data_IF_701233478057
#
_entry.id   IF_701233478057
#
_cell.length_a   1.000
_cell.length_b   1.000
_cell.length_c   1.000
_cell.angle_alpha   90.00
_cell.angle_beta   90.00
_cell.angle_gamma   90.00
#
_symmetry.space_group_name_H-M   'P 1'
#
loop_
_entity.id
_entity.type
_entity.pdbx_description
1 polymer ?
#
# COMPACT_ATOMS: atom_id res chain seq x y z
N UNK A 1 -10.97 -7.08 26.26
CA UNK A 1 -10.77 -8.16 25.17
C UNK A 1 -11.25 -6.77 23.87
N UNK A 2 -10.58 -7.34 23.23
CA UNK A 2 -10.11 -6.92 21.71
C UNK A 2 -11.55 -6.76 20.93
N UNK A 3 -12.17 -6.27 19.96
CA UNK A 3 -13.36 -6.65 19.14
C UNK A 3 -12.76 -7.12 18.45
N UNK A 4 -13.15 -7.78 17.77
CA UNK A 4 -13.09 -8.55 16.09
C UNK A 4 -14.28 -7.21 15.20
N UNK A 5 -13.33 -7.38 14.23
CA UNK A 5 -14.04 -5.80 12.76
C UNK A 5 -13.95 -6.39 11.46
N UNK A 6 -14.80 -6.04 10.72
CA UNK A 6 -15.40 -6.24 9.10
C UNK A 6 -13.82 -5.35 8.44
N UNK A 7 -13.53 -5.28 7.25
CA UNK A 7 -12.44 -4.42 6.53
C UNK A 7 -13.44 -3.27 6.04
N UNK A 8 -15.14 -3.34 6.29
CA UNK A 8 -15.60 -1.79 5.83
C UNK A 8 -15.08 -0.58 6.63
N UNK A 9 -14.84 0.19 5.68
CA UNK A 9 -14.38 1.63 6.06
C UNK A 9 -12.89 1.75 6.19
N UNK A 10 -12.26 0.99 5.68
CA UNK A 10 -11.12 1.20 5.48
C UNK A 10 -10.50 2.00 4.10
N UNK A 11 -9.36 2.50 3.73
CA UNK A 11 -8.94 3.53 2.87
C UNK A 11 -7.55 3.58 2.85
N UNK A 12 -7.28 4.51 1.46
CA UNK A 12 -5.82 4.12 0.80
C UNK A 12 -5.45 5.97 1.32
N UNK A 13 -4.46 6.63 1.70
CA UNK A 13 -4.05 7.63 1.60
C UNK A 13 -2.84 7.56 1.26
N UNK A 14 -2.11 8.87 0.73
CA UNK A 14 -1.13 9.68 0.70
C UNK A 14 -0.73 10.82 0.70
N UNK A 15 0.67 11.11 1.63
CA UNK A 15 1.30 12.79 1.42
C UNK A 15 3.12 12.53 0.95
N UNK A 16 3.24 13.27 0.49
CA UNK A 16 4.19 14.04 0.20
C UNK A 16 5.79 13.79 1.02
N UNK A 17 6.48 13.85 0.93
CA UNK A 17 7.51 14.02 2.54
C UNK A 17 7.51 15.63 1.87
N UNK A 18 7.47 16.26 3.30
CA UNK A 18 8.06 17.65 3.26
C UNK A 18 8.75 18.08 3.57
N UNK A 19 9.85 17.36 4.26
CA UNK A 19 11.36 17.30 4.72
C UNK A 19 11.87 15.97 3.96
N UNK A 20 12.41 15.98 3.64
CA UNK A 20 13.71 14.27 3.18
C UNK A 20 13.81 13.50 4.08
N UNK A 21 13.38 12.16 3.78
CA UNK A 21 13.76 10.97 4.78
C UNK A 21 12.76 10.91 6.29
N UNK A 22 12.11 12.03 6.45
CA UNK A 22 10.88 12.06 7.62
C UNK A 22 9.87 11.89 6.59
N UNK A 23 8.96 10.90 7.57
CA UNK A 23 7.64 9.97 7.33
C UNK A 23 6.56 11.29 7.90
N UNK A 24 5.56 12.13 6.85
CA UNK A 24 4.86 13.28 7.45
C UNK A 24 3.68 12.40 7.67
N UNK A 25 3.31 12.82 9.30
CA UNK A 25 2.29 12.49 10.27
C UNK A 25 0.76 13.01 9.72
N UNK A 26 0.59 14.26 9.00
CA UNK A 26 -0.76 15.19 8.59
C UNK A 26 -0.46 15.41 7.04
N UNK A 27 -1.73 16.19 6.93
CA UNK A 27 -1.49 16.29 5.57
C UNK A 27 -2.17 15.39 4.23
N UNK A 28 -2.32 14.09 5.12
CA UNK A 28 -2.76 12.59 4.12
C UNK A 28 -3.85 12.59 3.66
N UNK A 29 -3.74 13.02 1.83
CA UNK A 29 -5.02 12.91 0.91
C UNK A 29 -5.82 11.35 0.52
N UNK A 30 -6.81 11.10 0.94
CA UNK A 30 -7.69 10.12 0.82
C UNK A 30 -7.77 9.98 -0.78
N UNK A 31 -7.73 8.89 -0.94
CA UNK A 31 -7.39 8.22 -2.55
C UNK A 31 -9.06 7.79 -2.52
N UNK A 32 -9.83 8.10 -3.08
CA UNK A 32 -11.61 7.59 -3.70
C UNK A 32 -11.65 6.82 -4.11
N UNK A 33 -12.64 6.11 -4.24
CA UNK A 33 -12.72 5.04 -4.81
C UNK A 33 -12.41 3.45 -4.46
N UNK A 34 -11.34 3.29 -4.17
CA UNK A 34 -10.58 2.04 -3.66
C UNK A 34 -11.39 0.78 -2.95
N UNK A 35 -11.37 -0.06 -3.62
CA UNK A 35 -12.81 -1.04 -3.47
C UNK A 35 -11.79 -2.13 -3.13
N UNK A 36 -10.65 -2.74 -3.12
CA UNK A 36 -9.50 -3.73 -2.86
C UNK A 36 -8.37 -3.13 -2.35
N UNK A 37 -7.92 -3.68 -1.24
CA UNK A 37 -6.24 -3.31 -1.00
C UNK A 37 -5.32 -4.89 -0.91
N UNK A 38 -4.12 -4.75 -1.41
CA UNK A 38 -3.50 -6.40 -1.43
C UNK A 38 -2.94 -6.21 0.01
N UNK A 39 -2.38 -7.61 0.12
CA UNK A 39 -2.18 -8.22 1.17
C UNK A 39 -0.48 -7.35 1.82
N UNK A 40 0.12 -6.66 2.78
CA UNK A 40 1.12 -6.37 3.17
C UNK A 40 1.73 -7.06 4.43
N UNK A 41 1.16 -8.72 4.28
CA UNK A 41 2.04 -9.64 5.32
C UNK A 41 1.84 -10.81 4.18
N UNK A 42 2.78 -10.67 3.37
CA UNK A 42 3.65 -12.01 3.08
C UNK A 42 4.26 -12.42 3.79
N UNK A 43 4.12 -14.40 4.03
CA UNK A 43 5.07 -15.25 4.40
C UNK A 43 6.73 -14.95 4.19
N UNK A 44 7.48 -15.23 4.73
CA UNK A 44 8.97 -14.70 4.76
C UNK A 44 9.19 -15.85 3.98
N UNK A 45 10.70 -16.12 3.23
CA UNK A 45 11.32 -17.20 2.79
C UNK A 45 11.72 -17.71 3.62
N UNK A 46 12.10 -19.14 2.98
CA UNK A 46 12.55 -20.26 4.19
C UNK A 46 13.71 -20.56 3.25
N UNK A 47 14.51 -21.11 3.90
CA UNK A 47 15.50 -21.68 3.82
C UNK A 47 16.18 -22.75 4.39
N UNK A 48 15.65 -24.46 3.66
CA UNK A 48 16.49 -25.09 3.90
C UNK A 48 18.03 -25.69 4.91
N UNK A 49 18.21 -25.27 6.29
CA UNK A 49 19.25 -26.05 7.02
C UNK A 49 19.15 -27.13 7.59
N UNK A 50 18.68 -27.88 6.93
CA UNK A 50 18.72 -29.43 7.48
C UNK A 50 20.03 -30.35 7.55
N UNK A 51 20.41 -30.70 8.55
CA UNK A 51 22.11 -31.57 8.03
C UNK A 51 21.94 -33.21 8.60
N UNK A 52 22.66 -33.86 7.78
CA UNK A 52 22.40 -35.51 7.60
C UNK A 52 21.98 -35.84 9.18
N UNK A 53 22.37 -35.20 10.23
CA UNK A 53 22.64 -35.81 11.72
C UNK A 53 20.78 -35.61 11.98
N UNK A 54 20.19 -34.88 11.87
CA UNK A 54 18.83 -34.78 11.56
C UNK A 54 17.53 -36.29 11.23
N UNK A 55 17.21 -36.64 11.90
CA UNK A 55 16.49 -38.07 11.25
C UNK A 55 14.86 -38.03 11.47
N UNK A 56 14.47 -36.89 12.49
CA UNK A 56 12.75 -36.79 12.45
C UNK A 56 12.26 -35.80 11.24
N UNK A 57 12.87 -34.19 11.72
CA UNK A 57 12.03 -33.24 11.06
C UNK A 57 13.31 -32.73 10.48
N UNK A 58 12.74 -31.22 9.33
CA UNK A 58 14.04 -30.61 8.59
C UNK A 58 13.66 -29.44 9.17
N UNK A 59 14.96 -29.12 8.73
CA UNK A 59 15.02 -27.28 9.44
C UNK A 59 15.06 -26.55 8.35
N UNK A 60 14.85 -25.22 8.73
CA UNK A 60 14.76 -24.00 8.14
C UNK A 60 15.32 -23.06 9.00
N UNK A 61 15.39 -21.57 7.79
CA UNK A 61 15.83 -20.72 8.40
C UNK A 61 15.19 -19.48 7.68
N UNK A 62 14.78 -18.34 8.49
CA UNK A 62 14.02 -17.38 7.74
C UNK A 62 14.89 -16.64 6.93
N UNK A 63 14.09 -16.42 5.32
CA UNK A 63 14.63 -15.59 4.88
C UNK A 63 14.12 -14.37 4.55
N UNK A 64 13.80 -13.53 3.56
CA UNK A 64 13.47 -12.29 3.68
C UNK A 64 12.26 -12.32 2.93
N UNK A 65 11.08 -11.27 3.33
CA UNK A 65 9.54 -11.35 2.97
C UNK A 65 9.62 -10.21 1.49
N UNK A 66 8.75 -10.77 0.70
CA UNK A 66 8.62 -10.06 -0.71
C UNK A 66 7.10 -9.95 -0.89
N UNK A 67 6.73 -8.67 -1.48
CA UNK A 67 5.32 -8.41 -1.78
C UNK A 67 4.86 -8.46 -2.54
N UNK A 68 6.10 -9.30 -3.53
CA UNK A 68 5.60 -9.56 -5.36
C UNK A 68 5.96 -8.45 -6.47
N UNK A 69 6.51 -7.41 -5.88
CA UNK A 69 6.72 -6.66 -6.86
C UNK A 69 5.76 -5.08 -6.43
N UNK A 70 5.09 -4.75 -7.58
CA UNK A 70 3.92 -3.71 -7.70
C UNK A 70 2.58 -4.40 -7.03
N UNK A 71 2.26 -3.20 -6.05
CA UNK A 71 0.82 -3.64 -5.28
C UNK A 71 0.38 -3.02 -5.98
N UNK A 72 -1.55 -3.87 -5.98
CA UNK A 72 -2.49 -3.97 -6.88
C UNK A 72 -3.94 -3.46 -6.02
N UNK A 73 -4.29 -1.86 -6.04
CA UNK A 73 -5.40 -1.78 -5.48
C UNK A 73 -6.43 -1.85 -6.50
N UNK A 74 -7.43 -2.50 -6.30
CA UNK A 74 -8.31 -2.06 -6.67
C UNK A 74 -9.43 -0.94 -6.85
N UNK A 75 -9.74 -0.42 -8.03
CA UNK A 75 -10.73 1.00 -7.90
C UNK A 75 -11.75 0.81 -8.59
N UNK A 76 -12.90 1.75 -8.57
CA UNK A 76 -13.69 2.12 -9.96
C UNK A 76 -13.51 2.78 -10.23
N UNK A 77 -13.43 2.96 -11.44
CA UNK A 77 -13.10 3.91 -12.63
C UNK A 77 -14.63 5.29 -12.56
N UNK A 78 -13.93 6.71 -11.71
CA UNK A 78 -14.66 7.69 -12.06
C UNK A 78 -13.99 8.91 -12.24
N UNK A 79 -14.86 9.74 -12.55
CA UNK A 79 -13.61 10.95 -12.56
C UNK A 79 -13.32 11.79 -11.35
N UNK A 80 -14.03 11.51 -10.23
CA UNK A 80 -13.06 11.69 -8.65
C UNK A 80 -12.04 11.05 -8.74
N UNK A 81 -11.96 9.86 -9.13
CA UNK A 81 -10.40 8.87 -8.90
C UNK A 81 -9.60 9.22 -9.80
N UNK A 82 -10.15 9.71 -11.04
CA UNK A 82 -8.79 10.54 -12.18
C UNK A 82 -8.53 11.53 -11.74
N UNK A 83 -9.07 12.68 -11.35
CA UNK A 83 -8.17 13.71 -10.79
C UNK A 83 -7.72 13.38 -9.36
N UNK A 84 -8.07 12.53 -8.65
CA UNK A 84 -7.41 12.62 -7.07
C UNK A 84 -6.25 11.81 -7.93
N UNK A 85 -6.25 10.85 -8.65
CA UNK A 85 -5.06 10.52 -9.29
C UNK A 85 -3.73 10.99 -10.27
N UNK A 86 -4.53 12.05 -11.08
CA UNK A 86 -3.47 12.90 -11.53
C UNK A 86 -3.22 13.98 -10.46
N UNK A 87 -3.96 14.37 -9.21
CA UNK A 87 -2.91 15.05 -8.44
C UNK A 87 -1.49 14.31 -7.74
N UNK A 88 -2.40 12.99 -7.37
CA UNK A 88 -1.05 12.52 -6.75
C UNK A 88 -0.10 12.34 -8.02
N UNK A 89 0.11 11.95 -8.65
CA UNK A 89 1.17 11.81 -10.31
C UNK A 89 2.16 12.91 -9.99
N UNK A 90 1.20 14.23 -9.97
CA UNK A 90 1.86 15.88 -9.89
C UNK A 90 2.90 15.49 -8.98
N UNK A 91 2.11 15.16 -7.76
CA UNK A 91 2.89 15.18 -6.24
C UNK A 91 4.04 14.61 -6.36
N UNK A 92 3.88 13.06 -6.78
CA UNK A 92 5.03 12.36 -7.27
C UNK A 92 6.59 13.07 -7.60
N UNK A 93 6.18 13.14 -9.40
CA UNK A 93 6.98 14.33 -10.06
C UNK A 93 7.95 15.44 -9.24
N UNK A 94 6.66 16.10 -8.45
CA UNK A 94 7.56 16.73 -7.88
C UNK A 94 8.51 16.55 -6.98
N UNK A 95 7.85 15.44 -6.31
CA UNK A 95 9.07 14.90 -4.88
C UNK A 95 9.89 14.22 -5.63
N UNK A 96 10.33 13.55 -6.56
CA UNK A 96 10.92 12.90 -7.16
C UNK A 96 12.17 13.93 -7.66
N UNK A 97 11.49 14.96 -8.11
CA UNK A 97 12.50 16.65 -8.46
C UNK A 97 13.15 16.87 -7.62
N UNK A 98 12.38 16.83 -6.39
CA UNK A 98 13.28 17.02 -4.68
C UNK A 98 13.89 16.65 -4.28
N UNK A 99 13.56 15.05 -5.14
CA UNK A 99 14.84 13.87 -4.18
C UNK A 99 13.99 13.01 -2.69
N UNK A 100 12.48 13.68 -3.06
CA UNK A 100 11.91 12.87 -1.62
C UNK A 100 10.83 11.88 -1.83
N UNK A 101 10.17 11.48 -0.76
CA UNK A 101 9.32 9.88 -1.26
C UNK A 101 7.97 10.35 -1.33
N UNK A 102 6.56 9.73 -1.64
CA UNK A 102 5.60 9.88 -1.36
C UNK A 102 5.56 8.73 -0.30
N UNK A 103 4.89 9.16 0.59
CA UNK A 103 3.85 8.01 1.83
C UNK A 103 2.78 7.38 1.39
N UNK A 104 2.53 6.45 1.64
CA UNK A 104 1.01 5.95 1.57
C UNK A 104 0.85 5.41 2.78
N UNK A 105 -0.54 5.31 3.15
CA UNK A 105 -0.83 4.79 4.43
C UNK A 105 -2.72 4.11 3.73
N UNK A 106 -2.49 2.92 4.70
CA UNK A 106 -4.19 1.81 5.02
C UNK A 106 -4.18 1.84 5.89
N UNK A 107 -5.55 2.43 6.10
CA UNK A 107 -6.10 3.15 7.58
C UNK A 107 -7.36 1.94 7.40
N UNK A 108 -7.57 1.59 8.90
CA UNK A 108 -8.58 1.29 9.05
C UNK A 108 -9.11 1.73 10.37
N UNK A 109 -10.82 1.91 10.01
CA UNK A 109 -11.21 3.03 11.14
C UNK A 109 -11.05 2.50 13.08
N UNK A 110 -11.31 1.23 13.22
CA UNK A 110 -11.12 0.94 14.54
C UNK A 110 -9.90 0.07 14.43
N UNK A 111 -8.79 0.68 14.24
CA UNK A 111 -7.29 0.06 14.39
C UNK A 111 -6.54 1.16 14.90
N UNK A 112 -6.17 1.40 16.22
CA UNK A 112 -5.18 2.23 16.49
C UNK A 112 -4.35 2.86 15.71
N UNK A 113 -3.50 1.65 14.77
CA UNK A 113 -2.39 1.84 13.76
C UNK A 113 -2.92 1.84 12.49
N UNK A 114 -1.90 2.46 11.47
CA UNK A 114 -1.96 2.27 10.11
C UNK A 114 -0.74 1.70 9.28
N UNK A 115 -1.25 1.11 8.42
CA UNK A 115 0.15 0.52 7.72
C UNK A 115 0.74 1.37 7.02
N UNK A 116 1.96 1.73 6.76
CA UNK A 116 3.05 2.77 6.12
C UNK A 116 3.63 2.42 5.20
N UNK A 117 3.67 2.82 3.94
CA UNK A 117 5.12 2.27 3.33
C UNK A 117 5.30 3.64 2.22
N UNK A 118 6.31 3.53 1.74
CA UNK A 118 6.74 4.18 0.44
C UNK A 118 6.65 4.02 -1.05
N UNK A 119 6.17 4.49 -2.00
CA UNK A 119 6.04 3.36 -3.16
C UNK A 119 5.86 4.88 -4.22
N UNK A 120 6.15 4.14 -5.51
CA UNK A 120 5.68 4.51 -6.55
C UNK A 120 4.97 4.26 -7.47
N UNK A 121 3.64 5.50 -7.56
CA UNK A 121 2.51 4.94 -8.60
C UNK A 121 2.93 5.46 -9.82
N UNK A 122 2.31 4.55 -10.75
CA UNK A 122 2.09 4.42 -11.93
C UNK A 122 0.70 5.01 -12.46
N UNK A 123 0.74 5.28 -13.68
CA UNK A 123 -0.36 5.84 -14.18
C UNK A 123 -1.68 4.87 -15.18
N UNK A 124 -2.99 5.67 -14.71
CA UNK A 124 -3.93 4.34 -14.64
C UNK A 124 -5.02 4.13 -15.99
N UNK A 125 -5.30 3.13 -16.48
CA UNK A 125 -5.90 2.91 -17.25
C UNK A 125 -7.14 2.41 -16.88
N UNK A 126 -8.06 2.04 -18.04
CA UNK A 126 -9.15 0.99 -17.63
C UNK A 126 -9.04 -0.42 -17.85
N UNK A 127 -9.31 -1.07 -17.26
CA UNK A 127 -9.60 -2.46 -16.93
C UNK A 127 -10.70 -3.25 -18.07
N UNK A 128 -10.51 -4.38 -18.39
CA UNK A 128 -10.98 -5.20 -19.38
C UNK A 128 -12.56 -4.44 -19.17
N UNK A 129 -13.58 -4.34 -20.24
CA UNK A 129 -14.67 -4.02 -20.08
C UNK A 129 -15.70 -5.23 -20.70
N UNK A 130 -16.69 -5.11 -19.68
CA UNK A 130 -17.64 -6.29 -20.75
C UNK A 130 -18.87 -5.61 -20.23
N UNK A 131 -19.89 -6.14 -21.20
CA UNK A 131 -21.38 -5.64 -21.07
C UNK A 131 -22.14 -5.80 -19.26
N UNK A 132 -22.49 -4.73 -18.70
CA UNK A 132 -22.77 -5.58 -17.58
C UNK A 132 -22.07 -5.50 -16.50
N UNK A 133 -20.87 -4.95 -16.35
CA UNK A 133 -19.70 -5.04 -15.30
C UNK A 133 -19.68 -3.06 -15.09
N UNK A 134 -18.76 -3.29 -14.14
CA UNK A 134 -18.26 -1.98 -13.80
C UNK A 134 -17.30 -1.61 -14.41
N UNK A 135 -17.27 0.16 -14.67
CA UNK A 135 -15.51 0.48 -15.42
C UNK A 135 -14.69 0.42 -13.82
N UNK A 136 -13.73 -0.17 -14.17
CA UNK A 136 -12.89 -0.71 -13.24
C UNK A 136 -11.46 -0.12 -13.76
N UNK A 137 -10.58 -0.43 -12.56
CA UNK A 137 -9.43 0.22 -12.64
C UNK A 137 -8.03 -0.32 -12.08
N UNK A 138 -7.06 -0.85 -11.92
CA UNK A 138 -6.11 -0.85 -10.66
C UNK A 138 -5.07 -0.04 -10.90
N UNK A 139 -4.78 0.19 -9.24
CA UNK A 139 -3.78 1.28 -9.16
C UNK A 139 -2.51 0.49 -8.71
N UNK A 140 -1.50 0.60 -9.32
CA UNK A 140 -0.20 -0.10 -9.02
C UNK A 140 0.59 1.01 -8.41
N UNK A 141 1.16 0.50 -7.15
CA UNK A 141 2.21 1.40 -6.53
C UNK A 141 3.24 0.25 -6.16
N UNK A 142 4.53 0.69 -6.40
CA UNK A 142 6.16 -0.66 -6.40
C UNK A 142 6.66 0.05 -5.19
N UNK A 143 6.02 -0.41 -4.19
CA UNK A 143 6.81 -0.11 -2.89
C UNK A 143 8.38 -0.47 -2.96
N UNK A 144 9.00 0.72 -2.41
CA UNK A 144 10.65 1.36 -2.20
C UNK A 144 10.87 0.94 -0.88
N UNK A 145 10.04 0.43 -0.18
CA UNK A 145 10.50 -0.10 1.38
C UNK A 145 9.83 -0.87 2.30
N UNK A 146 10.04 -1.47 2.87
CA UNK A 146 9.34 -2.36 3.91
C UNK A 146 8.17 -1.73 4.67
N UNK A 147 7.29 -2.31 5.05
CA UNK A 147 6.14 -1.71 4.98
C UNK A 147 6.15 -1.51 6.93
N UNK A 148 5.40 -0.39 7.61
CA UNK A 148 5.43 -0.72 9.20
C UNK A 148 4.45 -0.17 9.06
N UNK A 149 3.67 -0.55 10.76
CA UNK A 149 2.85 0.22 11.64
C UNK A 149 3.16 1.10 12.41
N UNK A 150 2.13 1.93 12.32
CA UNK A 150 2.52 3.50 13.25
C UNK A 150 1.35 4.72 12.88
N UNK A 151 1.39 5.26 14.37
CA UNK A 151 -0.14 5.79 14.47
C UNK A 151 -0.40 6.52 13.23
N UNK A 152 -1.86 6.71 13.60
CA UNK A 152 -3.08 7.01 12.30
C UNK A 152 -2.14 8.15 11.52
N UNK A 153 -2.58 8.11 10.45
CA UNK A 153 -2.25 9.91 10.15
C UNK A 153 -3.67 10.69 10.09
N UNK A 154 -3.08 12.18 10.20
CA UNK A 154 -3.86 13.29 10.12
C UNK A 154 -4.45 13.38 8.80
N UNK A 155 -5.54 12.94 8.01
CA UNK A 155 -6.42 13.61 7.00
C UNK A 155 -5.89 15.33 6.70
N UNK A 156 -5.25 15.81 5.28
CA UNK A 156 -5.89 16.92 5.12
C UNK A 156 -7.07 17.60 5.25
N UNK A 157 -7.47 18.61 5.62
CA UNK A 157 -8.32 19.24 5.57
C UNK A 157 -9.26 19.83 4.23
#
# INVERSE_FOLDING_TARGET
MSERFSTAGMYLCYAPEATKGTRPTTGYVKIPEVKSIPSFNPAPETIESTTLEETEYKTYVKGLKDLGGALEFGANMTDDLVTAWSTLMTAFQTAVAAEKKVWFAVVHPNLAKATFFTGDPSGIGLNEASVGGMAETTLYITPTGAPAMENKPTLAA
#
